data_IF_717301684554
#
_entry.id   IF_717301684554
#
_cell.length_a   1.000
_cell.length_b   1.000
_cell.length_c   1.000
_cell.angle_alpha   90.00
_cell.angle_beta   90.00
_cell.angle_gamma   90.00
#
_symmetry.space_group_name_H-M   'P 1'
#
loop_
_entity.id
_entity.type
_entity.pdbx_description
1 polymer ?
#
# COMPACT_ATOMS: atom_id res chain seq x y z
N UNK A 1 -8.26 2.81 15.01
CA UNK A 1 -8.24 2.26 13.00
C UNK A 1 -8.78 3.94 12.36
N UNK A 2 -9.00 3.04 11.30
CA UNK A 2 -9.37 4.39 9.86
C UNK A 2 -10.61 4.06 10.21
N UNK A 3 -11.86 3.56 10.98
CA UNK A 3 -13.02 3.77 10.44
C UNK A 3 -13.37 4.89 11.46
N UNK A 4 -14.42 5.88 10.73
CA UNK A 4 -15.41 7.01 11.79
C UNK A 4 -15.46 6.07 12.90
N UNK A 5 -15.94 6.60 14.05
CA UNK A 5 -16.63 5.94 15.16
C UNK A 5 -18.05 5.75 14.33
N UNK A 6 -19.04 5.34 15.29
CA UNK A 6 -20.60 4.82 15.13
C UNK A 6 -21.49 5.79 14.99
N UNK A 7 -21.94 5.83 13.83
CA UNK A 7 -22.48 7.21 13.62
C UNK A 7 -22.06 8.62 12.99
N UNK A 8 -21.15 8.42 13.06
CA UNK A 8 -20.24 9.80 12.52
C UNK A 8 -19.84 9.56 10.89
N UNK A 9 -19.91 10.29 9.93
CA UNK A 9 -19.66 10.80 8.33
C UNK A 9 -17.58 10.17 8.81
N UNK A 10 -17.42 9.54 7.35
CA UNK A 10 -16.16 9.38 8.07
C UNK A 10 -15.35 10.53 6.97
N UNK A 11 -14.51 11.60 7.47
CA UNK A 11 -13.42 12.96 6.88
C UNK A 11 -12.55 12.08 5.74
N UNK A 12 -12.56 11.37 5.11
CA UNK A 12 -12.06 10.61 4.08
C UNK A 12 -10.45 10.96 4.18
N UNK A 13 -9.81 11.65 4.95
CA UNK A 13 -8.69 11.68 5.77
C UNK A 13 -8.20 11.29 6.56
N UNK A 14 -8.48 10.84 7.92
CA UNK A 14 -8.47 10.09 8.90
C UNK A 14 -9.15 8.93 9.08
N UNK A 15 -10.04 8.83 8.46
CA UNK A 15 -11.08 7.94 8.86
C UNK A 15 -12.13 7.93 7.99
N UNK A 16 -12.47 6.71 7.21
CA UNK A 16 -13.03 5.91 6.58
C UNK A 16 -14.77 5.03 6.88
N UNK A 17 -15.12 4.72 6.23
CA UNK A 17 -16.20 3.62 6.06
C UNK A 17 -15.73 2.26 6.27
N UNK A 18 -16.46 1.66 7.08
CA UNK A 18 -16.39 0.25 7.57
C UNK A 18 -15.69 -0.48 6.01
N UNK A 19 -14.85 -1.04 5.69
CA UNK A 19 -14.48 -2.06 5.23
C UNK A 19 -13.18 -2.68 4.90
N UNK A 20 -12.86 -3.69 3.95
CA UNK A 20 -11.61 -4.42 4.00
C UNK A 20 -11.83 -5.29 5.75
N UNK A 21 -12.89 -5.40 6.11
CA UNK A 21 -12.86 -6.20 7.73
C UNK A 21 -12.03 -7.71 7.77
N UNK A 22 -11.61 -8.26 8.39
CA UNK A 22 -10.77 -9.38 8.59
C UNK A 22 -12.37 -11.10 8.35
N UNK A 23 -11.91 -11.83 7.82
CA UNK A 23 -12.90 -12.94 7.77
C UNK A 23 -14.02 -12.62 6.87
N UNK A 24 -14.13 -11.68 6.86
CA UNK A 24 -15.22 -10.95 5.16
C UNK A 24 -14.79 -11.29 3.79
N UNK A 25 -15.80 -11.04 2.97
CA UNK A 25 -15.80 -10.94 1.68
C UNK A 25 -14.34 -9.67 1.24
N UNK A 26 -14.50 -9.05 1.41
CA UNK A 26 -14.07 -7.67 1.83
C UNK A 26 -12.94 -7.38 1.72
N UNK A 27 -11.91 -8.45 2.26
CA UNK A 27 -10.78 -8.46 2.88
C UNK A 27 -10.08 -9.47 1.61
N UNK A 28 -11.14 -10.34 0.94
CA UNK A 28 -10.20 -11.28 0.09
C UNK A 28 -9.45 -10.66 -1.00
N UNK A 29 -9.11 -11.05 -1.45
CA UNK A 29 -7.92 -10.66 -2.91
C UNK A 29 -9.38 -10.84 -4.06
N UNK A 30 -9.42 -9.62 -5.22
CA UNK A 30 -10.49 -9.46 -6.51
C UNK A 30 -10.32 -11.02 -7.04
N UNK A 31 -11.43 -11.31 -7.49
CA UNK A 31 -11.34 -12.97 -8.37
C UNK A 31 -10.96 -12.53 -9.41
N UNK A 32 -10.31 -11.53 -10.03
CA UNK A 32 -9.01 -11.34 -11.23
C UNK A 32 -7.98 -11.62 -10.94
N UNK A 33 -7.80 -10.99 -9.69
CA UNK A 33 -5.86 -11.76 -9.67
C UNK A 33 -5.63 -12.86 -9.61
N UNK A 34 -4.40 -13.01 -10.12
CA UNK A 34 -3.96 -14.49 -10.61
C UNK A 34 -2.93 -14.48 -9.19
N UNK A 35 -3.58 -14.82 -7.72
CA UNK A 35 -3.06 -15.03 -6.18
C UNK A 35 -1.94 -16.24 -6.46
N UNK A 36 -1.84 -17.28 -7.52
CA UNK A 36 -1.29 -18.21 -7.62
C UNK A 36 0.31 -17.51 -8.21
N UNK A 37 0.29 -16.45 -8.79
CA UNK A 37 1.27 -15.75 -8.88
C UNK A 37 2.25 -14.48 -8.34
N UNK A 38 1.73 -14.84 -6.84
CA UNK A 38 2.47 -14.30 -5.44
C UNK A 38 3.30 -14.91 -4.87
N UNK A 39 4.44 -15.17 -4.58
CA UNK A 39 5.30 -15.76 -3.69
C UNK A 39 5.08 -15.49 -2.44
N UNK A 40 4.21 -14.15 -1.75
CA UNK A 40 4.70 -13.84 -0.55
C UNK A 40 3.22 -13.05 -0.08
N UNK A 41 2.77 -13.66 1.30
CA UNK A 41 1.37 -12.37 1.00
C UNK A 41 1.92 -11.68 2.61
N UNK A 42 1.27 -10.15 2.49
CA UNK A 42 1.77 -9.79 3.66
C UNK A 42 -0.07 -9.23 3.88
N UNK A 43 0.06 -9.15 4.81
CA UNK A 43 -1.11 -8.21 5.54
C UNK A 43 -0.68 -7.25 6.29
N UNK A 44 -1.47 -6.26 6.35
CA UNK A 44 -1.47 -4.55 7.37
C UNK A 44 -2.67 -4.13 7.95
N UNK A 45 -2.92 -3.23 9.16
CA UNK A 45 -3.71 -3.14 9.59
C UNK A 45 -4.30 -4.11 10.54
N UNK A 46 -4.00 -4.68 11.07
CA UNK A 46 -4.48 -5.97 11.56
C UNK A 46 -4.15 -5.54 13.40
N UNK A 47 -5.51 -4.51 13.81
CA UNK A 47 -5.62 -4.06 15.08
C UNK A 47 -4.82 -2.82 15.26
N UNK A 48 -4.19 -2.38 13.96
CA UNK A 48 -3.21 -1.03 13.61
C UNK A 48 -3.59 -0.36 12.69
N UNK A 49 -4.28 1.01 12.71
CA UNK A 49 -3.98 1.82 11.35
C UNK A 49 -2.52 1.16 10.55
N UNK A 50 -2.79 0.88 9.82
CA UNK A 50 -1.79 1.06 8.56
C UNK A 50 -1.75 1.14 7.16
N UNK A 51 -1.09 2.21 6.69
CA UNK A 51 -0.70 2.72 5.25
C UNK A 51 -0.02 1.86 4.24
N UNK A 52 1.19 1.88 5.06
CA UNK A 52 2.48 1.39 4.45
C UNK A 52 2.76 -0.07 4.20
N UNK A 53 3.24 -0.98 3.28
CA UNK A 53 3.93 -2.38 3.92
C UNK A 53 4.37 -2.80 4.60
N UNK A 54 5.31 -1.68 5.08
CA UNK A 54 6.27 -1.87 6.12
C UNK A 54 5.88 -2.10 7.48
N UNK A 55 4.05 -1.50 7.46
CA UNK A 55 3.78 -2.09 8.73
C UNK A 55 2.90 -3.46 8.66
N UNK A 56 2.98 -3.94 7.78
CA UNK A 56 2.53 -5.10 7.51
C UNK A 56 3.47 -6.65 7.67
N UNK A 57 2.99 -7.60 8.21
CA UNK A 57 3.55 -8.89 8.40
C UNK A 57 3.04 -9.61 7.38
N UNK A 58 4.24 -11.27 7.30
CA UNK A 58 3.43 -12.38 6.88
C UNK A 58 1.90 -13.03 8.09
N UNK A 59 1.52 -14.30 7.17
CA UNK A 59 1.00 -15.18 8.15
C UNK A 59 1.65 -15.65 9.82
N UNK A 60 2.76 -15.74 9.43
CA UNK A 60 4.00 -16.57 10.59
C UNK A 60 4.14 -14.88 11.48
N UNK A 61 4.10 -13.78 10.89
CA UNK A 61 4.22 -12.77 11.79
C UNK A 61 5.46 -11.61 11.45
N UNK A 62 6.28 -12.52 10.76
CA UNK A 62 7.38 -11.88 9.80
C UNK A 62 7.22 -10.26 9.59
N UNK A 63 7.99 -9.35 9.82
CA UNK A 63 7.59 -7.96 9.12
C UNK A 63 8.06 -7.66 8.01
N UNK A 64 7.51 -7.32 7.18
CA UNK A 64 7.96 -6.72 5.58
C UNK A 64 9.37 -6.13 5.43
N UNK A 65 9.84 -5.35 6.35
CA UNK A 65 10.62 -4.92 6.42
C UNK A 65 12.42 -6.05 6.58
N UNK A 66 11.98 -6.99 7.51
CA UNK A 66 12.79 -8.24 7.66
C UNK A 66 12.82 -8.90 5.93
N UNK A 67 11.65 -9.55 6.05
CA UNK A 67 11.31 -9.81 4.26
C UNK A 67 12.69 -9.13 3.34
N UNK A 68 12.39 -7.99 3.35
CA UNK A 68 13.58 -7.05 2.04
C UNK A 68 14.73 -7.65 2.66
N UNK A 69 15.61 -7.60 3.77
CA UNK A 69 16.76 -7.55 4.06
C UNK A 69 17.41 -9.21 3.86
N UNK A 70 16.36 -9.71 4.33
CA UNK A 70 16.74 -11.58 3.81
C UNK A 70 16.83 -11.77 2.60
N UNK A 71 16.05 -11.22 1.86
CA UNK A 71 15.47 -11.77 0.60
C UNK A 71 16.77 -10.56 -0.64
N UNK A 72 17.33 -9.78 0.18
CA UNK A 72 18.70 -8.95 -0.21
C UNK A 72 17.96 -8.04 -1.20
N UNK A 73 16.46 -7.45 -1.42
CA UNK A 73 15.91 -7.00 -2.52
C UNK A 73 16.12 -5.60 -2.59
N UNK A 74 16.41 -4.97 -3.32
CA UNK A 74 17.47 -3.75 -3.40
C UNK A 74 16.39 -2.66 -4.05
N UNK A 75 15.70 -3.41 -5.17
CA UNK A 75 14.79 -2.32 -5.99
C UNK A 75 12.93 -2.85 -5.94
N UNK A 76 12.07 -1.67 -6.24
CA UNK A 76 10.85 -2.50 -6.10
C UNK A 76 9.58 -1.50 -7.16
N UNK A 77 8.80 -2.09 -7.66
CA UNK A 77 8.14 -1.78 -8.91
C UNK A 77 7.01 -2.10 -7.67
N UNK A 78 6.15 -0.73 -7.58
CA UNK A 78 5.30 -0.60 -7.23
C UNK A 78 4.22 -0.61 -8.02
N UNK A 79 2.91 -0.95 -7.19
CA UNK A 79 1.27 -0.85 -8.31
C UNK A 79 0.20 -1.50 -7.19
N UNK A 80 -1.00 -1.11 -7.47
CA UNK A 80 -2.07 -1.05 -6.60
C UNK A 80 -2.97 0.17 -5.91
N UNK A 81 -3.49 0.00 -5.20
CA UNK A 81 -4.42 1.13 -4.86
C UNK A 81 -4.21 1.09 -2.97
N UNK A 82 -4.49 2.44 -3.24
CA UNK A 82 -4.77 3.80 -3.59
C UNK A 82 -3.26 4.34 -3.92
N UNK A 83 -3.17 5.28 -4.91
CA UNK A 83 -1.89 5.99 -5.52
C UNK A 83 -1.50 6.94 -4.27
N UNK A 84 -2.43 7.68 -3.05
CA UNK A 84 -2.48 8.98 -2.67
C UNK A 84 -2.55 8.17 -1.41
N UNK A 85 -2.45 7.38 -1.31
CA UNK A 85 -2.65 6.51 0.58
C UNK A 85 -1.16 4.96 0.55
N UNK A 86 -1.82 4.01 0.12
CA UNK A 86 -1.08 2.97 0.44
C UNK A 86 -0.19 2.89 -0.16
N UNK A 87 -0.22 3.01 -2.01
CA UNK A 87 0.99 3.44 -2.73
C UNK A 87 2.13 4.42 -2.06
N UNK A 88 1.42 5.76 -2.31
CA UNK A 88 2.34 6.79 -1.45
C UNK A 88 3.07 6.19 -0.39
N UNK A 89 2.23 5.60 0.69
CA UNK A 89 2.84 5.53 1.94
C UNK A 89 3.86 4.79 1.95
N UNK A 90 3.64 2.97 1.38
CA UNK A 90 4.60 1.94 0.77
C UNK A 90 6.09 2.50 -0.02
N UNK A 91 5.65 3.47 -1.09
CA UNK A 91 6.86 4.16 -1.80
C UNK A 91 7.92 4.67 -0.89
N UNK A 92 7.50 5.90 -0.36
CA UNK A 92 8.34 6.86 0.81
C UNK A 92 9.03 5.82 1.57
N UNK A 93 8.41 5.27 2.42
CA UNK A 93 8.70 4.18 3.24
C UNK A 93 10.22 2.91 2.97
N UNK A 94 9.43 2.60 1.81
CA UNK A 94 10.81 1.65 0.72
C UNK A 94 12.36 2.42 0.56
N UNK A 95 11.78 4.05 0.06
CA UNK A 95 13.22 4.48 -0.37
C UNK A 95 13.72 5.00 0.93
N UNK A 96 12.80 5.48 2.16
CA UNK A 96 13.96 5.33 3.15
C UNK A 96 14.56 4.40 3.58
N UNK A 97 13.87 3.22 3.41
CA UNK A 97 14.80 2.07 3.82
C UNK A 97 15.53 1.53 2.80
N UNK A 98 16.18 2.55 1.83
CA UNK A 98 17.15 2.97 0.89
C UNK A 98 17.17 1.71 -0.39
N UNK A 99 16.11 1.69 -0.51
CA UNK A 99 15.61 0.70 -1.97
C UNK A 99 14.88 1.45 -3.38
N UNK A 100 15.57 1.13 -4.25
CA UNK A 100 15.32 1.75 -5.50
C UNK A 100 13.53 1.99 -5.63
N UNK A 101 12.72 2.45 -5.88
CA UNK A 101 11.49 2.64 -6.26
C UNK A 101 10.83 2.88 -7.75
N UNK A 102 9.99 2.26 -8.11
CA UNK A 102 9.57 2.81 -9.22
C UNK A 102 7.77 2.42 -9.01
N UNK A 103 7.20 3.66 -9.22
CA UNK A 103 5.63 3.34 -9.18
C UNK A 103 5.04 3.56 -10.28
N UNK A 104 4.38 2.01 -11.02
CA UNK A 104 3.48 2.19 -11.80
C UNK A 104 2.48 2.72 -11.79
N UNK A 105 1.96 4.06 -12.27
CA UNK A 105 1.07 4.81 -12.71
C UNK A 105 -0.29 4.13 -13.14
N UNK A 106 0.45 3.76 -14.37
CA UNK A 106 -0.99 2.78 -15.43
C UNK A 106 -1.28 1.46 -14.38
N UNK A 107 -0.58 1.23 -13.18
CA UNK A 107 -1.49 -0.08 -12.74
C UNK A 107 -1.87 0.42 -11.32
N UNK A 108 -2.08 1.62 -10.84
CA UNK A 108 -2.55 2.23 -9.66
C UNK A 108 -3.76 2.95 -10.30
N UNK A 109 -4.29 3.64 -8.74
CA UNK A 109 -5.56 3.93 -8.54
C UNK A 109 -5.93 4.83 -7.60
N UNK A 110 -5.92 6.38 -7.92
CA UNK A 110 -6.14 6.81 -6.33
C UNK A 110 -7.50 7.59 -5.91
N UNK A 111 -7.97 7.91 -4.61
CA UNK A 111 -9.46 8.08 -4.59
C UNK A 111 -9.73 9.37 -4.90
N UNK A 112 -9.34 10.05 -4.82
CA UNK A 112 -9.18 11.49 -5.56
C UNK A 112 -8.26 11.88 -6.34
N UNK A 113 -8.88 12.64 -7.60
CA UNK A 113 -7.60 13.58 -8.16
C UNK A 113 -6.80 14.27 -7.62
N UNK A 114 -6.99 15.23 -7.02
CA UNK A 114 -6.23 16.26 -6.07
C UNK A 114 -5.08 15.52 -5.58
N UNK A 115 -5.75 14.62 -4.61
CA UNK A 115 -4.51 13.99 -3.63
C UNK A 115 -3.89 13.36 -4.50
N UNK A 116 -3.75 12.71 -5.35
CA UNK A 116 -3.65 11.53 -6.25
C UNK A 116 -2.00 12.36 -6.79
N UNK A 117 -2.93 13.44 -7.58
CA UNK A 117 -1.30 14.39 -8.61
C UNK A 117 -0.35 14.81 -7.31
N UNK A 118 -0.74 14.97 -5.73
CA UNK A 118 0.29 15.45 -4.96
C UNK A 118 1.18 14.51 -4.36
N UNK A 119 0.58 12.91 -4.74
CA UNK A 119 0.87 11.84 -4.19
C UNK A 119 2.12 11.62 -4.92
N UNK A 120 2.11 12.07 -6.59
CA UNK A 120 2.81 11.54 -7.74
C UNK A 120 4.24 12.91 -7.52
N UNK A 121 3.98 13.91 -6.79
CA UNK A 121 4.52 14.77 -6.76
C UNK A 121 5.62 14.86 -5.72
N UNK A 122 4.71 14.36 -4.63
CA UNK A 122 5.78 13.89 -3.42
C UNK A 122 6.68 12.30 -3.67
N UNK A 123 6.48 11.65 -4.60
CA UNK A 123 7.16 10.34 -5.07
C UNK A 123 8.40 10.89 -5.89
N UNK A 124 7.84 11.41 -6.63
CA UNK A 124 9.24 12.28 -7.28
C UNK A 124 10.10 13.01 -6.53
N UNK A 125 9.62 13.97 -5.40
CA UNK A 125 10.78 14.97 -4.86
C UNK A 125 11.27 13.53 -3.77
N UNK A 126 10.64 12.65 -3.83
CA UNK A 126 11.51 11.54 -2.50
C UNK A 126 12.11 10.59 -3.45
N UNK A 127 12.34 10.65 -4.72
CA UNK A 127 13.17 10.28 -5.78
C UNK A 127 12.73 8.64 -6.13
N UNK A 128 11.54 8.85 -6.67
CA UNK A 128 11.14 7.37 -6.79
C UNK A 128 10.97 7.44 -8.77
N UNK A 129 11.22 6.85 -9.31
CA UNK A 129 11.10 7.25 -10.62
C UNK A 129 9.01 7.03 -10.95
N UNK A 130 8.51 7.43 -11.30
CA UNK A 130 6.81 7.40 -11.67
C UNK A 130 6.64 7.01 -13.58
N UNK A 131 6.48 5.62 -13.65
CA UNK A 131 6.60 5.40 -15.00
C UNK A 131 5.22 4.28 -14.96
N UNK A 132 5.16 3.73 -16.49
CA UNK A 132 4.39 2.85 -17.13
C UNK A 132 5.38 1.64 -17.13
N UNK A 133 4.42 0.40 -16.59
CA UNK A 133 4.76 -0.80 -17.23
C UNK A 133 4.84 -1.51 -18.76
N UNK A 134 5.20 -1.88 -19.11
CA UNK A 134 5.38 -1.88 -20.55
C UNK A 134 4.59 -3.50 -20.88
#
# INVERSE_FOLDING_TARGET
GHFAASGEDPDWVSSWPVHCVAGTQGAEYHPNLNIAAIDIHIEKGQGVAAYSIFDGRTSEGKPFAELVQELKIDEVDVAGIATDYCVLASALDARKAGLEVTVLTNLTAGVAAESTENAIDQLVDAGCLVGFSN
#
